data_IF_177843944158
#
_entry.id   IF_177843944158
#
_cell.length_a   1.000
_cell.length_b   1.000
_cell.length_c   1.000
_cell.angle_alpha   90.00
_cell.angle_beta   90.00
_cell.angle_gamma   90.00
#
_symmetry.space_group_name_H-M   'P 1'
#
loop_
_entity.id
_entity.type
_entity.pdbx_description
1 polymer ?
#
# COMPACT_ATOMS: atom_id res chain seq x y z
N UNK A 1 27.78 -31.07 -9.30
CA UNK A 1 27.71 -31.44 -10.56
C UNK A 1 27.27 -30.40 -11.72
N UNK A 2 26.60 -29.32 -11.42
CA UNK A 2 26.03 -27.89 -11.96
C UNK A 2 26.97 -27.84 -12.90
N UNK A 3 28.71 -27.72 -12.35
CA UNK A 3 29.43 -27.06 -13.08
C UNK A 3 30.17 -27.79 -14.12
N UNK A 4 30.19 -28.97 -13.91
CA UNK A 4 30.38 -30.03 -14.76
C UNK A 4 29.41 -30.29 -16.24
N UNK A 5 28.61 -30.02 -15.85
CA UNK A 5 27.40 -30.25 -16.73
C UNK A 5 27.23 -29.17 -17.63
N UNK A 6 28.15 -27.93 -17.32
CA UNK A 6 28.16 -26.93 -18.64
C UNK A 6 29.84 -26.91 -19.07
N UNK A 7 30.63 -27.58 -18.95
CA UNK A 7 32.26 -27.53 -18.78
C UNK A 7 31.95 -27.29 -20.12
N UNK A 8 31.70 -27.57 -20.84
CA UNK A 8 31.83 -27.27 -22.36
C UNK A 8 31.59 -25.64 -22.91
N UNK A 9 31.02 -25.23 -21.91
CA UNK A 9 30.75 -23.62 -21.96
C UNK A 9 31.71 -22.75 -21.05
N UNK A 10 32.88 -22.96 -20.85
CA UNK A 10 34.19 -22.31 -20.11
C UNK A 10 35.44 -22.51 -20.49
N UNK A 11 35.99 -21.06 -20.25
CA UNK A 11 37.15 -21.36 -20.97
C UNK A 11 37.85 -20.85 -19.90
N UNK A 12 39.63 -21.19 -19.84
CA UNK A 12 40.87 -20.40 -18.87
C UNK A 12 41.34 -18.95 -19.76
N UNK A 13 41.38 -18.05 -19.51
CA UNK A 13 42.25 -16.77 -19.68
C UNK A 13 42.30 -16.04 -18.91
N UNK A 14 43.73 -16.02 -18.71
CA UNK A 14 44.32 -14.92 -17.26
C UNK A 14 44.48 -15.30 -16.37
N UNK A 15 44.62 -16.57 -16.11
CA UNK A 15 44.57 -17.26 -14.92
C UNK A 15 42.70 -17.27 -14.35
N UNK A 16 41.73 -16.77 -15.02
CA UNK A 16 40.34 -16.99 -14.61
C UNK A 16 39.88 -17.42 -15.40
N UNK A 17 38.74 -17.94 -14.94
CA UNK A 17 37.33 -18.59 -15.51
C UNK A 17 36.69 -18.28 -16.15
N UNK A 18 36.20 -18.46 -17.12
CA UNK A 18 35.12 -17.30 -17.77
C UNK A 18 34.07 -18.77 -18.38
N UNK A 19 32.96 -18.01 -18.44
CA UNK A 19 31.55 -18.68 -19.28
C UNK A 19 31.44 -17.97 -20.04
N UNK A 20 31.42 -18.91 -21.05
CA UNK A 20 30.93 -17.68 -22.46
C UNK A 20 28.99 -18.48 -22.63
N UNK A 21 28.70 -16.93 -22.86
CA UNK A 21 27.19 -17.51 -23.47
C UNK A 21 27.09 -16.54 -24.75
N UNK A 22 26.21 -17.73 -25.91
CA UNK A 22 26.34 -17.36 -27.16
C UNK A 22 24.58 -16.89 -26.96
N UNK A 23 24.24 -15.50 -27.82
CA UNK A 23 22.79 -15.61 -28.07
C UNK A 23 22.12 -17.06 -29.01
N UNK A 24 21.10 -16.99 -28.89
CA UNK A 24 19.87 -17.65 -29.73
C UNK A 24 20.28 -17.81 -31.04
N UNK A 25 20.92 -17.26 -31.57
CA UNK A 25 21.04 -17.41 -32.84
C UNK A 25 22.71 -17.17 -33.48
N UNK A 26 23.22 -17.69 -32.26
CA UNK A 26 25.14 -17.26 -32.24
C UNK A 26 25.36 -16.23 -32.95
N UNK A 27 24.71 -15.16 -33.18
CA UNK A 27 25.42 -13.60 -33.64
C UNK A 27 26.65 -13.10 -33.06
N UNK A 28 26.01 -13.23 -31.44
CA UNK A 28 27.36 -12.87 -30.53
C UNK A 28 27.63 -13.90 -29.79
N UNK A 29 28.54 -13.69 -28.34
CA UNK A 29 28.84 -13.93 -27.21
C UNK A 29 29.82 -13.22 -26.57
N UNK A 30 29.34 -13.83 -25.17
CA UNK A 30 29.59 -13.03 -23.90
C UNK A 30 30.57 -13.82 -23.08
N UNK A 31 31.28 -13.61 -22.68
CA UNK A 31 32.29 -13.45 -21.41
C UNK A 31 31.60 -12.98 -20.27
N UNK A 32 31.09 -14.25 -19.66
CA UNK A 32 30.91 -13.88 -17.52
C UNK A 32 31.86 -14.59 -16.87
N UNK A 33 32.77 -13.56 -16.08
CA UNK A 33 33.57 -13.84 -15.10
C UNK A 33 33.04 -14.77 -14.19
N UNK A 34 33.36 -16.40 -13.97
CA UNK A 34 33.12 -16.85 -12.69
C UNK A 34 33.84 -16.13 -11.40
N UNK A 35 32.84 -16.19 -10.25
CA UNK A 35 33.02 -15.39 -9.56
C UNK A 35 34.14 -16.48 -8.53
N UNK A 36 35.65 -16.24 -7.90
CA UNK A 36 35.73 -17.36 -6.99
C UNK A 36 34.86 -17.41 -5.86
N UNK A 37 34.63 -18.52 -5.44
CA UNK A 37 33.78 -18.79 -4.03
C UNK A 37 34.35 -18.16 -2.92
N UNK A 38 35.57 -17.98 -3.07
CA UNK A 38 36.35 -16.98 -1.68
C UNK A 38 35.92 -15.37 -2.08
N UNK A 39 36.05 -14.99 -3.31
CA UNK A 39 35.44 -13.74 -3.14
C UNK A 39 34.17 -12.89 -3.92
N UNK A 40 33.18 -13.85 -3.93
CA UNK A 40 31.92 -13.69 -4.15
C UNK A 40 31.08 -12.55 -2.86
N UNK A 41 31.58 -12.86 -2.10
CA UNK A 41 30.99 -11.47 -0.87
C UNK A 41 31.20 -10.10 -1.39
N UNK A 42 32.60 -10.40 -1.47
CA UNK A 42 33.38 -9.19 -1.86
C UNK A 42 32.82 -8.23 -2.80
N UNK A 43 32.64 -8.73 -4.02
CA UNK A 43 32.08 -8.63 -5.38
C UNK A 43 30.40 -8.11 -4.81
N UNK A 44 29.91 -9.03 -4.01
CA UNK A 44 28.38 -8.61 -3.80
C UNK A 44 28.35 -7.25 -3.11
N UNK A 45 29.11 -7.08 -2.18
CA UNK A 45 29.79 -5.87 -1.22
C UNK A 45 29.48 -4.67 -2.37
N UNK A 46 30.45 -4.42 -3.55
CA UNK A 46 30.82 -3.83 -4.21
C UNK A 46 29.71 -3.00 -5.26
N UNK A 47 29.17 -4.18 -5.58
CA UNK A 47 28.42 -3.78 -6.47
C UNK A 47 26.44 -3.18 -5.62
N UNK A 48 26.73 -3.66 -4.59
CA UNK A 48 25.98 -3.14 -3.79
C UNK A 48 25.85 -2.07 -2.57
N UNK A 49 26.98 -1.95 -1.78
CA UNK A 49 27.23 -1.42 -0.85
C UNK A 49 28.16 -0.27 -1.85
N UNK A 50 28.77 -0.44 -2.40
CA UNK A 50 29.26 1.15 -3.37
C UNK A 50 28.96 2.13 -4.10
N UNK A 51 29.45 2.60 -4.21
CA UNK A 51 28.82 4.27 -4.79
C UNK A 51 27.98 3.87 -6.05
N UNK A 52 28.20 2.79 -6.79
CA UNK A 52 27.35 2.53 -7.83
C UNK A 52 26.54 1.72 -7.64
N UNK A 53 26.32 1.22 -6.30
CA UNK A 53 25.37 -0.22 -5.94
C UNK A 53 24.10 0.45 -5.06
N UNK A 54 24.33 1.53 -4.40
CA UNK A 54 23.43 2.39 -4.07
C UNK A 54 22.21 2.06 -3.12
N UNK A 55 22.76 0.39 -2.43
CA UNK A 55 21.66 -0.15 -1.76
C UNK A 55 20.22 -0.43 -2.28
N UNK A 56 20.46 -0.84 -3.79
CA UNK A 56 19.39 -0.85 -4.80
C UNK A 56 19.02 -3.13 -4.23
N UNK A 57 17.47 -2.87 -4.70
CA UNK A 57 16.93 -4.20 -4.29
C UNK A 57 17.21 -5.40 -5.39
N UNK A 58 17.05 -6.69 -5.14
CA UNK A 58 17.62 -7.82 -5.44
C UNK A 58 17.51 -8.03 -6.90
N UNK A 59 16.23 -7.46 -7.79
CA UNK A 59 16.11 -7.25 -9.13
C UNK A 59 17.57 -6.55 -9.53
N UNK A 60 17.11 -5.14 -9.57
CA UNK A 60 18.01 -4.10 -9.78
C UNK A 60 19.74 -4.71 -9.78
N UNK A 61 20.09 -4.86 -8.52
CA UNK A 61 21.31 -5.61 -8.15
C UNK A 61 21.55 -6.70 -9.12
N UNK A 62 20.64 -8.21 -9.24
CA UNK A 62 20.71 -8.91 -10.39
C UNK A 62 21.25 -8.47 -11.93
N UNK A 63 20.38 -7.05 -12.00
CA UNK A 63 20.81 -6.92 -13.91
C UNK A 63 21.93 -6.61 -14.05
N UNK A 64 23.02 -6.20 -13.10
CA UNK A 64 24.42 -5.30 -13.02
C UNK A 64 25.20 -7.20 -13.24
N UNK A 65 25.03 -7.92 -12.63
CA UNK A 65 25.52 -8.94 -11.86
C UNK A 65 25.77 -9.83 -13.09
N UNK A 66 24.45 -9.73 -13.95
CA UNK A 66 24.55 -10.92 -15.30
C UNK A 66 25.00 -10.06 -16.55
N UNK A 67 25.31 -9.09 -16.30
CA UNK A 67 26.35 -8.58 -17.34
C UNK A 67 27.86 -8.93 -17.20
N UNK A 68 28.38 -9.54 -15.80
CA UNK A 68 29.85 -9.10 -15.87
C UNK A 68 30.21 -10.45 -14.88
N UNK A 69 29.07 -11.23 -14.00
CA UNK A 69 29.20 -12.56 -13.47
C UNK A 69 28.33 -14.05 -13.81
N UNK A 70 29.26 -15.08 -13.30
CA UNK A 70 28.44 -16.50 -13.31
C UNK A 70 28.68 -16.92 -12.19
N UNK A 71 27.85 -17.33 -11.62
CA UNK A 71 27.90 -18.88 -10.66
C UNK A 71 26.91 -19.28 -10.24
N UNK A 72 27.15 -20.85 -9.81
CA UNK A 72 25.71 -21.63 -9.79
C UNK A 72 25.09 -20.91 -8.16
N UNK A 73 23.41 -20.44 -8.06
CA UNK A 73 23.12 -20.02 -7.03
C UNK A 73 23.28 -18.12 -7.13
N UNK A 74 24.01 -17.18 -7.85
CA UNK A 74 24.14 -16.10 -7.70
C UNK A 74 23.13 -15.29 -7.68
N UNK A 75 21.90 -15.63 -7.65
CA UNK A 75 20.45 -15.01 -7.45
C UNK A 75 20.29 -15.02 -5.54
N UNK A 76 20.82 -16.40 -5.28
CA UNK A 76 20.64 -16.60 -4.05
C UNK A 76 21.65 -16.22 -3.07
N UNK A 77 22.52 -16.34 -3.30
CA UNK A 77 23.49 -15.12 -2.96
C UNK A 77 23.33 -13.39 -2.33
N UNK A 78 23.14 -13.34 -3.84
CA UNK A 78 22.80 -11.58 -3.68
C UNK A 78 21.63 -11.52 -2.95
N UNK A 79 20.55 -12.11 -2.85
CA UNK A 79 19.79 -12.11 -2.04
C UNK A 79 19.80 -12.17 -0.75
N UNK A 80 20.45 -13.15 -0.11
CA UNK A 80 20.90 -13.39 1.19
C UNK A 80 21.47 -12.29 1.91
N UNK A 81 22.86 -11.79 0.83
CA UNK A 81 23.52 -11.08 1.09
C UNK A 81 22.82 -9.46 1.54
N UNK A 82 21.49 -9.35 0.73
CA UNK A 82 20.54 -8.00 0.55
C UNK A 82 19.70 -8.20 1.69
N UNK A 83 19.35 -9.51 2.07
CA UNK A 83 18.37 -9.37 3.46
C UNK A 83 19.35 -9.58 4.73
N UNK A 84 20.50 -9.34 4.76
CA UNK A 84 21.44 -9.43 5.56
C UNK A 84 21.83 -8.00 5.73
N UNK A 85 21.92 -7.20 4.50
CA UNK A 85 22.15 -5.93 4.72
C UNK A 85 22.05 -4.71 6.27
N UNK A 86 22.90 -4.43 6.96
CA UNK A 86 22.28 -3.89 7.68
C UNK A 86 21.56 -2.21 7.49
N UNK A 87 22.22 -1.75 6.41
CA UNK A 87 21.90 -0.64 6.02
C UNK A 87 20.14 -0.33 5.50
N UNK A 88 20.05 -1.76 4.49
CA UNK A 88 18.81 -1.83 4.10
C UNK A 88 17.90 -2.45 4.94
N UNK A 89 18.68 -3.20 5.84
CA UNK A 89 17.32 -3.39 7.37
C UNK A 89 16.91 -2.30 7.88
N UNK A 90 18.02 -1.79 8.55
CA UNK A 90 17.12 -0.35 9.09
C UNK A 90 16.75 0.52 8.61
N UNK A 91 16.68 0.54 7.15
CA UNK A 91 15.61 1.33 6.17
C UNK A 91 14.45 0.94 5.85
N UNK A 92 14.32 -0.30 5.82
CA UNK A 92 12.85 -1.11 5.41
C UNK A 92 11.80 -0.80 7.03
N UNK A 93 12.31 -0.96 8.09
CA UNK A 93 11.63 -0.95 9.44
C UNK A 93 11.26 -2.77 9.17
N UNK A 94 9.97 -2.78 10.38
CA UNK A 94 10.06 -4.34 10.56
C UNK A 94 8.79 -5.01 9.50
N UNK A 95 9.22 -5.62 8.80
CA UNK A 95 8.13 -6.51 8.07
C UNK A 95 6.97 -7.25 8.72
N UNK A 96 5.92 -6.30 9.08
CA UNK A 96 4.32 -6.64 9.75
C UNK A 96 4.47 -6.82 10.83
N UNK A 97 3.99 -5.91 11.97
CA UNK A 97 3.49 -6.39 13.28
C UNK A 97 2.39 -7.62 13.29
N UNK A 98 2.32 -8.39 14.22
CA UNK A 98 1.00 -9.38 14.16
C UNK A 98 0.16 -8.88 13.96
N UNK A 99 -0.82 -9.21 12.72
CA UNK A 99 -2.37 -8.75 13.02
C UNK A 99 -3.17 -9.20 14.44
N UNK A 100 -3.58 -8.19 14.75
CA UNK A 100 -4.43 -8.84 16.28
C UNK A 100 -5.52 -9.39 15.75
N UNK A 101 -5.99 -10.34 15.99
CA UNK A 101 -7.52 -10.47 15.30
C UNK A 101 -8.48 -9.18 15.85
N UNK A 102 -8.94 -8.71 14.72
CA UNK A 102 -10.07 -7.79 14.50
C UNK A 102 -11.19 -8.49 15.22
N UNK A 103 -11.57 -7.47 16.45
CA UNK A 103 -12.66 -7.43 16.90
C UNK A 103 -14.23 -6.95 15.98
N UNK A 104 -14.33 -7.80 15.10
CA UNK A 104 -15.42 -7.03 14.31
C UNK A 104 -16.99 -6.79 15.54
N UNK A 105 -16.66 -5.15 15.37
CA UNK A 105 -18.10 -5.09 16.16
C UNK A 105 -19.40 -5.20 15.09
N UNK A 106 -20.19 -6.15 15.34
CA UNK A 106 -21.50 -6.64 14.56
C UNK A 106 -22.34 -5.74 15.02
N UNK A 107 -22.98 -5.27 13.76
CA UNK A 107 -23.90 -4.34 14.18
C UNK A 107 -25.28 -5.35 13.88
N UNK A 108 -26.49 -5.53 14.91
CA UNK A 108 -27.76 -7.12 14.54
C UNK A 108 -28.68 -6.56 13.81
N UNK A 109 -28.70 -5.18 13.70
CA UNK A 109 -29.70 -4.54 13.29
C UNK A 109 -29.44 -3.42 12.13
N UNK A 110 -29.99 -3.04 10.74
CA UNK A 110 -30.20 -1.49 10.48
C UNK A 110 -30.04 -0.54 11.42
N UNK A 111 -29.48 0.68 11.03
CA UNK A 111 -29.42 2.08 11.62
C UNK A 111 -28.99 1.45 13.17
N UNK A 112 -28.51 0.54 13.83
CA UNK A 112 -27.82 0.30 14.71
C UNK A 112 -26.27 1.49 14.73
N UNK A 113 -25.64 1.21 14.14
CA UNK A 113 -24.19 1.40 13.51
C UNK A 113 -24.19 1.96 11.99
N UNK A 114 -23.87 3.56 12.20
CA UNK A 114 -22.85 3.98 10.71
C UNK A 114 -22.18 4.47 11.04
N UNK A 115 -21.03 4.34 9.84
CA UNK A 115 -20.11 4.76 9.73
C UNK A 115 -20.06 6.30 8.82
N UNK A 116 -19.15 7.28 9.08
CA UNK A 116 -19.02 8.06 8.47
C UNK A 116 -17.66 8.61 8.47
N UNK A 117 -17.51 8.97 7.10
CA UNK A 117 -15.72 9.19 6.50
C UNK A 117 -15.91 10.49 5.56
N UNK A 118 -14.42 10.92 4.99
CA UNK A 118 -14.45 11.87 4.13
C UNK A 118 -13.08 11.72 3.41
N UNK A 119 -13.46 11.69 1.97
CA UNK A 119 -12.74 11.22 1.37
C UNK A 119 -12.31 12.62 0.58
N UNK A 120 -11.39 12.93 0.15
CA UNK A 120 -10.77 13.89 -0.40
C UNK A 120 -9.50 14.93 -0.04
N UNK A 121 -9.15 15.65 -0.47
CA UNK A 121 -9.80 16.35 -1.79
C UNK A 121 -9.21 16.09 -3.01
N UNK A 122 -10.21 16.09 -3.67
CA UNK A 122 -10.44 15.54 -5.28
C UNK A 122 -9.99 16.62 -6.20
N UNK A 123 -9.97 16.63 -7.70
CA UNK A 123 -10.33 17.59 -8.42
C UNK A 123 -11.85 18.41 -7.74
N UNK A 124 -12.22 19.85 -8.31
CA UNK A 124 -13.08 20.44 -8.22
C UNK A 124 -14.41 19.84 -8.99
N UNK A 125 -15.46 19.48 -8.89
CA UNK A 125 -16.64 19.69 -10.07
C UNK A 125 -16.81 20.90 -10.59
N UNK A 126 -17.92 21.20 -10.78
CA UNK A 126 -18.65 22.38 -11.98
C UNK A 126 -19.05 22.91 -10.58
N UNK A 127 -19.84 22.38 -9.36
CA UNK A 127 -20.27 23.06 -8.60
C UNK A 127 -19.29 23.22 -7.05
N UNK A 128 -17.86 23.09 -7.46
CA UNK A 128 -16.93 22.94 -6.37
C UNK A 128 -17.18 22.11 -5.72
N UNK A 129 -17.39 21.01 -5.59
CA UNK A 129 -17.10 19.60 -4.44
C UNK A 129 -15.76 19.30 -4.89
N UNK A 130 -15.48 18.92 -3.19
CA UNK A 130 -13.96 18.64 -3.57
C UNK A 130 -13.39 17.45 -2.30
N UNK A 131 -14.88 17.24 -2.33
CA UNK A 131 -14.61 15.97 -0.88
C UNK A 131 -16.24 15.00 -0.84
N UNK A 132 -16.09 14.17 -0.57
CA UNK A 132 -17.01 13.07 -0.91
C UNK A 132 -17.18 12.50 0.89
N UNK A 133 -18.17 12.90 1.00
CA UNK A 133 -18.64 12.37 2.66
C UNK A 133 -19.16 11.02 2.18
N UNK A 134 -19.01 9.65 3.36
CA UNK A 134 -19.54 8.46 2.93
C UNK A 134 -20.43 7.84 4.40
N UNK A 135 -21.36 7.36 3.90
CA UNK A 135 -22.24 6.89 5.21
C UNK A 135 -22.25 5.38 4.83
N UNK A 136 -21.97 4.59 6.17
CA UNK A 136 -22.45 3.17 5.83
C UNK A 136 -22.65 2.71 6.95
N UNK A 137 -24.10 1.88 6.57
CA UNK A 137 -24.56 0.87 7.34
C UNK A 137 -23.93 -0.29 7.69
N UNK A 138 -23.46 -0.97 9.01
CA UNK A 138 -22.66 -1.84 9.21
C UNK A 138 -23.19 -2.93 9.21
N UNK A 139 -24.68 -2.96 9.35
CA UNK A 139 -25.77 -4.64 9.73
C UNK A 139 -25.92 -4.56 8.03
N UNK A 140 -26.03 -3.53 6.84
CA UNK A 140 -26.70 -4.29 5.67
C UNK A 140 -25.43 -3.62 4.78
N UNK A 141 -24.20 -2.67 5.27
CA UNK A 141 -23.19 -2.71 4.62
C UNK A 141 -23.86 -1.98 3.35
N UNK A 142 -24.70 -1.55 3.38
CA UNK A 142 -25.60 -0.23 2.39
C UNK A 142 -24.80 1.38 2.76
N UNK A 143 -24.01 1.58 1.53
CA UNK A 143 -23.60 2.94 1.38
C UNK A 143 -24.17 3.77 0.97
N UNK A 144 -24.09 5.11 1.36
CA UNK A 144 -24.21 6.49 0.26
C UNK A 144 -23.15 7.31 0.55
N UNK A 145 -23.10 7.87 -0.45
CA UNK A 145 -22.18 9.27 -1.13
C UNK A 145 -22.12 10.40 -1.36
N UNK A 146 -21.94 11.32 -0.79
CA UNK A 146 -22.17 12.60 -1.26
C UNK A 146 -21.31 13.49 -0.99
N UNK A 147 -21.51 14.53 -2.14
CA UNK A 147 -20.41 15.38 -2.80
C UNK A 147 -20.34 16.55 -1.69
N UNK A 148 -19.38 16.88 -1.05
CA UNK A 148 -19.44 18.49 -0.26
C UNK A 148 -18.40 18.74 -0.62
N UNK A 149 -18.15 20.89 -0.60
CA UNK A 149 -17.35 21.44 -1.16
C UNK A 149 -15.98 21.51 -0.29
N UNK A 150 -16.47 21.15 1.27
CA UNK A 150 -15.22 21.48 2.22
C UNK A 150 -15.54 20.29 3.45
N UNK A 151 -14.75 20.38 4.01
CA UNK A 151 -15.08 19.70 5.66
C UNK A 151 -15.54 20.33 7.09
N UNK A 152 -16.39 21.26 6.62
CA UNK A 152 -16.44 21.93 7.95
C UNK A 152 -17.80 21.48 8.29
N UNK A 153 -17.78 21.18 9.83
CA UNK A 153 -18.47 20.56 10.40
C UNK A 153 -20.11 20.87 10.29
N UNK A 154 -20.18 22.48 9.61
CA UNK A 154 -21.83 22.50 9.47
C UNK A 154 -21.89 21.90 8.13
N UNK A 155 -21.35 21.96 7.12
CA UNK A 155 -21.63 21.22 5.96
C UNK A 155 -21.61 19.93 5.80
N UNK A 156 -21.11 19.04 6.77
CA UNK A 156 -20.93 17.67 7.59
C UNK A 156 -22.62 17.67 8.17
N UNK A 157 -22.67 17.93 9.27
CA UNK A 157 -23.71 17.92 10.14
C UNK A 157 -25.58 18.46 9.17
N UNK A 158 -25.48 19.40 8.12
CA UNK A 158 -26.59 19.78 7.01
C UNK A 158 -27.06 18.07 6.34
N UNK A 159 -25.07 18.14 5.62
CA UNK A 159 -25.77 16.99 4.84
C UNK A 159 -26.15 15.44 5.50
N UNK A 160 -25.68 15.36 6.43
CA UNK A 160 -26.07 13.97 7.37
C UNK A 160 -27.59 14.05 7.57
N UNK A 161 -27.77 15.44 8.30
CA UNK A 161 -29.27 15.28 8.31
C UNK A 161 -30.44 15.69 7.87
N UNK A 162 -30.13 16.17 6.63
CA UNK A 162 -30.85 16.44 6.05
C UNK A 162 -30.78 15.11 4.47
N UNK A 163 -29.99 14.58 4.44
CA UNK A 163 -30.04 12.95 3.56
C UNK A 163 -29.89 12.01 3.82
N UNK A 164 -29.64 11.66 5.34
CA UNK A 164 -29.46 10.43 6.14
C UNK A 164 -30.85 10.41 7.74
N UNK A 165 -30.82 11.26 7.99
CA UNK A 165 -31.71 11.30 9.27
C UNK A 165 -32.89 11.40 8.99
N UNK A 166 -33.13 12.56 7.56
CA UNK A 166 -34.69 12.70 7.53
C UNK A 166 -34.94 11.34 6.54
N UNK A 167 -34.32 10.87 5.59
CA UNK A 167 -34.87 9.86 4.68
C UNK A 167 -34.90 8.73 5.30
N UNK A 168 -33.84 8.13 5.98
CA UNK A 168 -33.78 6.66 6.80
C UNK A 168 -34.38 6.82 7.95
N UNK A 169 -33.85 7.72 9.04
CA UNK A 169 -34.01 7.45 10.59
C UNK A 169 -32.44 8.01 10.81
N UNK A 170 -32.86 8.07 12.61
CA UNK A 170 -31.78 8.36 12.92
C UNK A 170 -30.80 7.35 13.29
N UNK A 171 -29.82 6.79 13.78
CA UNK A 171 -28.83 5.88 13.84
C UNK A 171 -28.62 6.19 15.26
N UNK A 172 -28.34 4.57 16.20
CA UNK A 172 -28.07 4.77 17.53
C UNK A 172 -26.72 4.79 17.99
N UNK A 173 -25.74 4.56 17.17
CA UNK A 173 -24.35 4.55 17.08
C UNK A 173 -23.84 5.15 15.87
N UNK A 174 -23.30 6.60 15.81
CA UNK A 174 -22.54 7.22 14.95
C UNK A 174 -20.88 7.09 15.00
N UNK A 175 -20.36 6.29 14.30
CA UNK A 175 -18.69 6.08 14.32
C UNK A 175 -17.88 6.45 12.78
N UNK A 176 -17.11 7.66 13.81
CA UNK A 176 -16.33 8.10 12.57
C UNK A 176 -14.46 8.08 12.81
N UNK A 177 -13.55 8.32 12.61
CA UNK A 177 -12.46 9.06 12.75
C UNK A 177 -12.28 10.26 13.98
N UNK A 178 -10.73 10.21 14.10
CA UNK A 178 -10.78 11.32 15.50
C UNK A 178 -10.55 12.38 14.12
N UNK A 179 -11.06 12.84 12.87
CA UNK A 179 -11.03 14.46 12.34
C UNK A 179 -11.55 15.34 12.98
N UNK A 180 -11.12 16.81 13.40
CA UNK A 180 -11.68 17.32 14.01
C UNK A 180 -12.97 17.75 13.75
N UNK A 181 -13.37 17.96 12.46
CA UNK A 181 -14.28 17.96 11.72
C UNK A 181 -15.98 17.11 12.74
N UNK A 182 -15.58 16.34 12.89
CA UNK A 182 -16.56 15.50 13.43
C UNK A 182 -16.51 15.40 14.92
N UNK A 183 -15.60 16.05 15.56
CA UNK A 183 -15.55 16.22 17.13
C UNK A 183 -15.53 17.87 17.50
N UNK A 184 -16.38 18.72 16.54
CA UNK A 184 -16.64 19.84 16.58
C UNK A 184 -17.98 20.05 17.69
N UNK A 185 -18.14 21.22 18.14
CA UNK A 185 -19.59 21.67 19.39
C UNK A 185 -20.81 21.30 18.36
N UNK A 186 -20.82 21.64 17.39
CA UNK A 186 -22.00 21.37 16.73
C UNK A 186 -22.35 20.03 16.00
N UNK A 187 -21.50 19.11 15.87
CA UNK A 187 -21.95 17.99 15.42
C UNK A 187 -22.33 16.97 16.69
N UNK A 188 -21.72 17.67 18.03
CA UNK A 188 -22.19 16.94 18.93
C UNK A 188 -23.45 17.68 19.61
N UNK A 189 -23.93 18.50 19.43
CA UNK A 189 -25.19 19.21 19.48
C UNK A 189 -26.24 18.19 18.75
N UNK A 190 -25.79 18.36 17.41
CA UNK A 190 -26.51 16.97 16.49
C UNK A 190 -27.02 15.97 17.06
N UNK A 191 -25.52 15.29 17.27
CA UNK A 191 -25.75 13.87 17.86
C UNK A 191 -26.60 14.31 19.63
N UNK A 192 -26.82 14.74 20.08
CA UNK A 192 -27.76 15.06 21.27
C UNK A 192 -28.62 15.38 20.96
N UNK A 193 -29.04 16.02 20.31
CA UNK A 193 -30.75 16.28 19.57
C UNK A 193 -31.31 14.78 19.07
N UNK A 194 -30.56 14.08 18.16
CA UNK A 194 -31.25 12.81 17.92
C UNK A 194 -30.77 11.64 18.53
N UNK A 195 -30.25 11.80 19.76
CA UNK A 195 -30.18 10.48 20.93
C UNK A 195 -28.80 9.50 20.12
N UNK A 196 -28.19 9.93 19.42
CA UNK A 196 -27.06 9.34 18.83
C UNK A 196 -25.81 9.60 19.26
N UNK A 197 -25.13 8.07 19.49
CA UNK A 197 -24.36 7.44 20.79
C UNK A 197 -23.07 7.69 19.63
N UNK A 198 -22.31 8.87 19.61
CA UNK A 198 -21.11 8.80 19.06
C UNK A 198 -19.75 8.60 19.35
N UNK A 199 -18.98 7.53 18.59
CA UNK A 199 -17.74 6.67 18.50
C UNK A 199 -16.86 7.49 17.66
N UNK A 200 -15.92 6.81 17.89
CA UNK A 200 -14.77 7.01 17.58
C UNK A 200 -13.42 6.11 17.44
N UNK A 201 -12.83 6.18 16.62
CA UNK A 201 -11.40 5.01 16.04
C UNK A 201 -10.88 5.46 17.01
N UNK A 202 -10.05 4.89 17.95
CA UNK A 202 -8.54 4.64 18.75
C UNK A 202 -7.47 4.89 17.91
N UNK A 203 -6.66 6.03 18.43
CA UNK A 203 -5.31 6.54 17.60
C UNK A 203 -4.47 4.97 17.86
N UNK A 204 -4.15 5.16 16.53
CA UNK A 204 -2.75 4.28 16.10
C UNK A 204 -3.46 2.49 15.94
N UNK A 205 -5.02 2.23 16.07
CA UNK A 205 -5.72 1.26 15.35
C UNK A 205 -6.98 1.38 14.57
N UNK A 206 -5.93 1.71 12.66
CA UNK A 206 -7.47 1.46 12.21
C UNK A 206 -7.89 -0.25 12.00
N UNK A 207 -7.28 -0.93 12.46
CA UNK A 207 -7.54 -2.22 12.35
C UNK A 207 -9.04 -2.73 12.78
N UNK A 208 -9.48 -1.63 13.35
CA UNK A 208 -11.21 -2.02 14.51
C UNK A 208 -12.18 -1.90 13.33
N UNK A 209 -11.43 -0.89 12.44
CA UNK A 209 -12.57 -0.60 11.33
C UNK A 209 -12.30 -1.23 9.89
N UNK A 210 -11.60 -2.22 9.81
CA UNK A 210 -11.69 -2.98 8.56
C UNK A 210 -12.45 -3.38 7.28
N UNK A 211 -13.76 -3.15 7.91
CA UNK A 211 -14.95 -3.33 7.51
C UNK A 211 -14.94 -1.80 6.15
N UNK A 212 -14.62 -0.77 6.99
CA UNK A 212 -14.89 1.09 6.14
C UNK A 212 -13.90 1.22 5.41
N UNK A 213 -12.81 0.81 6.29
CA UNK A 213 -11.80 1.03 4.79
C UNK A 213 -11.46 0.07 4.02
N UNK A 214 -12.12 -1.27 3.69
CA UNK A 214 -12.02 -1.77 2.39
C UNK A 214 -12.92 -1.27 1.59
N UNK A 215 -14.08 -0.95 2.46
CA UNK A 215 -14.83 0.10 1.26
C UNK A 215 -14.45 1.41 0.73
N UNK A 216 -13.77 2.37 2.19
CA UNK A 216 -13.30 3.31 1.58
C UNK A 216 -12.36 3.48 0.61
N UNK A 217 -11.23 1.80 0.66
CA UNK A 217 -10.45 2.22 -0.40
C UNK A 217 -10.67 2.10 -1.97
N UNK A 218 -11.45 1.08 -1.93
CA UNK A 218 -12.52 0.43 -3.07
C UNK A 218 -13.26 1.75 -3.56
N UNK A 219 -13.92 2.57 -2.87
CA UNK A 219 -14.29 3.62 -3.43
C UNK A 219 -13.55 5.06 -3.95
N UNK A 220 -12.74 4.90 -2.85
CA UNK A 220 -11.53 5.81 -3.45
C UNK A 220 -10.96 5.42 -4.61
N UNK A 221 -10.50 3.78 -5.07
CA UNK A 221 -10.22 3.47 -6.18
C UNK A 221 -10.98 3.78 -6.99
N UNK A 222 -12.12 3.19 -6.76
CA UNK A 222 -13.10 3.84 -8.38
C UNK A 222 -13.21 4.79 -8.71
N UNK A 223 -13.33 5.92 -7.73
CA UNK A 223 -13.97 7.19 -7.76
C UNK A 223 -12.38 7.69 -8.54
N UNK A 224 -11.18 7.70 -8.44
CA UNK A 224 -9.89 7.56 -9.35
C UNK A 224 -10.40 7.58 -10.57
N UNK A 225 -10.70 5.90 -10.63
CA UNK A 225 -11.17 5.83 -11.76
C UNK A 225 -11.61 6.05 -13.20
N UNK A 226 -12.71 6.94 -12.10
CA UNK A 226 -14.27 7.46 -13.10
C UNK A 226 -13.78 8.84 -12.96
N UNK A 227 -13.18 9.73 -12.15
CA UNK A 227 -12.61 10.94 -12.03
C UNK A 227 -11.74 11.06 -13.55
N UNK A 228 -10.53 10.20 -14.15
CA UNK A 228 -9.62 10.49 -14.98
C UNK A 228 -10.30 10.08 -15.98
N UNK A 229 -11.49 9.66 -16.42
CA UNK A 229 -12.15 9.37 -17.21
C UNK A 229 -13.58 10.53 -17.96
N UNK A 230 -13.92 11.18 -17.05
CA UNK A 230 -15.45 11.90 -17.23
C UNK A 230 -15.47 13.26 -16.30
N UNK A 231 -15.17 14.21 -16.46
CA UNK A 231 -14.92 15.43 -15.63
C UNK A 231 -15.83 16.24 -15.72
N UNK A 232 -17.45 15.52 -15.96
CA UNK A 232 -19.19 16.56 -15.70
C UNK A 232 -19.33 16.96 -14.89
N UNK A 233 -19.43 15.40 -13.52
CA UNK A 233 -20.52 15.93 -12.19
C UNK A 233 -19.81 15.40 -10.96
#
# INVERSE_FOLDING_TARGET
>A
MAYWAQWQSFIVEDVCLWRIWHSEDFSWAKKLLLGPQARTSEIIREYHNGPRGGHLGITKTMEKFKENFYWVGIKDSVAVWIRNCDQCSKSKGPKSKPRGRLQQYNAGVPLERIAMDISGPFLSSNAGNKYVLVLIDYFSRWSKVYPITDQEANTIAKVFVNNWVTRFGTPIELHSDQSRNFESSIFQEVCQIFDINKTRTTPLHPQSDGIDERFNRTLQEHLRKVIDDNQQD
#
